data_IF_911752971392
#
_entry.id   IF_911752971392
#
_cell.length_a   1.000
_cell.length_b   1.000
_cell.length_c   1.000
_cell.angle_alpha   90.00
_cell.angle_beta   90.00
_cell.angle_gamma   90.00
#
_symmetry.space_group_name_H-M   'P 1'
#
loop_
_entity.id
_entity.type
_entity.pdbx_description
1 polymer ?
#
# COMPACT_ATOMS: atom_id res chain seq x y z
N UNK A 1 3.51 10.52 9.99
CA UNK A 1 3.26 9.39 11.32
C UNK A 1 4.20 8.50 11.17
N UNK A 2 4.56 7.99 12.77
CA UNK A 2 5.08 6.29 12.17
C UNK A 2 4.61 5.90 13.45
N UNK A 3 3.79 5.05 13.54
CA UNK A 3 3.07 3.36 13.73
C UNK A 3 3.12 2.54 13.49
N UNK A 4 3.11 1.24 14.29
CA UNK A 4 3.25 0.28 14.04
C UNK A 4 2.78 -0.68 15.23
N UNK A 5 2.05 -1.98 14.68
CA UNK A 5 1.43 -2.62 15.11
C UNK A 5 1.40 -4.57 14.84
N UNK A 6 0.88 -5.37 16.32
CA UNK A 6 0.82 -6.29 15.62
C UNK A 6 -0.68 -7.21 15.62
N UNK A 7 -0.03 -8.11 14.89
CA UNK A 7 -1.48 -8.75 14.71
C UNK A 7 -0.92 -10.25 14.72
N UNK A 8 -1.36 -10.74 15.87
CA UNK A 8 -1.50 -12.34 16.25
C UNK A 8 -2.83 -13.37 15.78
N UNK A 9 -1.99 -14.37 14.75
CA UNK A 9 -3.12 -14.94 14.23
C UNK A 9 -3.88 -16.25 15.51
N UNK A 10 -4.35 -17.20 14.90
CA UNK A 10 -5.03 -18.03 15.78
C UNK A 10 -3.96 -19.34 16.02
N UNK A 11 -2.92 -19.20 14.95
CA UNK A 11 -2.27 -20.22 15.07
C UNK A 11 -0.86 -19.67 15.59
N UNK A 12 -0.98 -18.43 16.00
CA UNK A 12 0.44 -17.58 16.92
C UNK A 12 1.72 -16.87 16.26
N UNK A 13 0.80 -17.03 14.45
CA UNK A 13 1.95 -16.34 13.60
C UNK A 13 1.87 -14.85 13.86
N UNK A 14 2.68 -14.08 14.14
CA UNK A 14 3.17 -12.52 14.36
C UNK A 14 3.27 -12.14 12.82
N UNK A 15 2.53 -11.33 12.55
CA UNK A 15 2.30 -10.25 11.72
C UNK A 15 2.72 -8.41 12.20
N UNK A 16 3.40 -7.74 12.16
CA UNK A 16 4.04 -6.63 11.91
C UNK A 16 3.14 -5.88 11.28
N UNK A 17 2.80 -4.90 11.32
CA UNK A 17 2.04 -3.73 10.02
C UNK A 17 2.86 -2.57 10.56
N UNK A 18 3.18 -1.75 9.88
CA UNK A 18 4.23 -0.71 10.10
C UNK A 18 3.64 0.54 9.16
N UNK A 19 3.63 1.73 9.78
CA UNK A 19 2.73 2.92 8.58
C UNK A 19 3.99 4.17 9.70
N UNK A 20 5.06 4.33 7.96
CA UNK A 20 5.84 5.18 8.16
C UNK A 20 5.48 6.39 7.24
N UNK A 21 5.81 7.44 7.89
CA UNK A 21 5.81 8.88 6.90
C UNK A 21 6.62 8.86 5.92
N UNK A 22 5.87 8.92 4.61
CA UNK A 22 6.90 8.76 3.04
C UNK A 22 7.45 9.94 2.90
N UNK A 23 8.23 10.38 3.27
CA UNK A 23 9.07 11.76 2.87
C UNK A 23 10.16 11.79 1.39
N UNK A 24 10.30 10.94 0.13
CA UNK A 24 11.47 11.14 0.08
C UNK A 24 11.34 12.14 -0.90
N UNK A 25 10.59 12.65 -2.00
CA UNK A 25 10.19 13.49 -2.78
C UNK A 25 9.05 14.30 -2.89
N UNK A 26 8.03 14.03 -2.58
CA UNK A 26 6.75 14.68 -2.67
C UNK A 26 6.82 16.26 -2.05
N UNK A 27 7.40 16.02 -0.95
CA UNK A 27 7.13 17.50 0.34
C UNK A 27 7.58 18.74 -0.27
N UNK A 28 8.47 18.73 -0.87
CA UNK A 28 8.59 20.41 -1.45
C UNK A 28 7.45 21.04 -2.35
N UNK A 29 6.90 20.22 -3.50
CA UNK A 29 5.54 20.42 -4.32
C UNK A 29 4.80 20.52 -3.47
N UNK A 30 4.08 19.51 -2.59
CA UNK A 30 3.23 19.20 -2.03
C UNK A 30 2.91 19.80 -0.64
N UNK A 31 3.88 20.03 0.07
CA UNK A 31 4.00 21.24 1.35
C UNK A 31 3.49 22.31 1.28
N UNK A 32 4.06 22.88 0.05
CA UNK A 32 3.20 24.25 0.11
C UNK A 32 2.53 24.52 -0.39
N UNK A 33 1.29 23.76 -1.26
CA UNK A 33 0.06 23.53 -1.07
C UNK A 33 -0.91 22.86 -0.63
N UNK A 34 -0.32 22.25 0.48
CA UNK A 34 -0.87 20.95 1.73
C UNK A 34 -0.33 20.82 2.81
N UNK A 35 -0.14 22.12 3.64
CA UNK A 35 1.33 21.74 4.67
C UNK A 35 0.68 20.89 5.72
N UNK A 36 -0.53 20.23 5.83
CA UNK A 36 -0.90 19.18 6.94
C UNK A 36 -1.17 17.66 6.39
N UNK A 37 -0.73 18.06 4.64
CA UNK A 37 -1.04 16.75 4.13
C UNK A 37 0.03 15.59 4.44
N UNK A 38 -0.27 14.35 4.96
CA UNK A 38 0.71 13.70 5.49
C UNK A 38 0.60 12.14 4.19
N UNK A 39 1.69 12.03 3.55
CA UNK A 39 1.56 10.47 2.73
C UNK A 39 2.64 9.13 3.99
N UNK A 40 1.69 8.21 3.81
CA UNK A 40 1.97 6.83 4.73
C UNK A 40 2.29 6.11 4.27
N UNK A 41 3.33 5.44 3.89
CA UNK A 41 3.71 3.88 3.10
C UNK A 41 3.42 2.79 4.38
N UNK A 42 2.73 1.76 4.26
CA UNK A 42 2.11 0.77 4.66
C UNK A 42 3.09 -0.40 4.48
N UNK A 43 3.76 -0.92 5.37
CA UNK A 43 4.53 -2.23 5.22
C UNK A 43 3.96 -2.85 6.14
N UNK A 44 3.26 -4.25 5.43
CA UNK A 44 2.96 -5.71 5.94
C UNK A 44 4.15 -7.16 6.06
N UNK A 45 4.90 -6.88 7.39
CA UNK A 45 6.20 -8.29 7.40
C UNK A 45 5.51 -8.96 8.35
N UNK A 46 5.58 -10.35 8.08
CA UNK A 46 6.02 -11.74 8.78
C UNK A 46 6.91 -11.82 9.66
N UNK A 47 6.60 -11.85 10.95
CA UNK A 47 8.14 -11.66 11.64
C UNK A 47 7.88 -13.29 12.32
N UNK A 48 6.99 -14.09 12.74
CA UNK A 48 7.26 -15.71 12.89
C UNK A 48 5.82 -16.13 12.42
N UNK A 49 5.86 -17.40 12.41
CA UNK A 49 5.57 -18.80 12.13
C UNK A 49 5.63 -18.52 10.08
N UNK A 50 4.77 -19.98 9.79
CA UNK A 50 5.64 -20.42 8.39
C UNK A 50 4.02 -20.90 7.87
N UNK A 51 2.83 -20.95 8.66
CA UNK A 51 1.55 -21.21 7.99
C UNK A 51 0.76 -20.83 7.08
N UNK A 52 0.36 -20.92 5.73
CA UNK A 52 -0.59 -19.89 4.91
C UNK A 52 -1.48 -18.65 5.72
N UNK A 53 -1.49 -17.31 6.00
CA UNK A 53 -2.25 -16.71 6.76
C UNK A 53 -3.76 -16.12 6.00
N UNK A 54 -4.78 -16.68 6.36
CA UNK A 54 -5.71 -16.62 6.40
C UNK A 54 -6.29 -15.03 5.74
N UNK A 55 -7.52 -15.13 4.74
CA UNK A 55 -7.76 -14.02 4.66
C UNK A 55 -8.58 -12.91 5.52
N UNK A 56 -8.67 -13.49 6.16
CA UNK A 56 -9.97 -12.84 7.21
C UNK A 56 -8.91 -12.11 8.65
N UNK A 57 -7.38 -12.32 8.71
CA UNK A 57 -6.11 -11.37 8.89
C UNK A 57 -6.17 -10.20 8.09
N UNK A 58 -5.79 -10.49 6.64
CA UNK A 58 -5.70 -9.32 6.14
C UNK A 58 -7.01 -8.31 6.08
N UNK A 59 -8.23 -8.88 6.28
CA UNK A 59 -9.73 -8.00 6.32
C UNK A 59 -9.82 -7.48 7.88
N UNK A 60 -8.78 -8.07 9.24
CA UNK A 60 -8.97 -7.09 9.80
C UNK A 60 -7.35 -6.32 9.81
N UNK A 61 -6.55 -6.59 8.90
CA UNK A 61 -5.50 -5.41 8.93
C UNK A 61 -6.19 -3.97 8.38
N UNK A 62 -6.94 -4.48 7.41
CA UNK A 62 -7.78 -3.01 6.25
C UNK A 62 -8.84 -2.28 6.95
N UNK A 63 -9.36 -3.10 8.05
CA UNK A 63 -9.94 -2.58 9.21
C UNK A 63 -9.49 -1.26 9.86
N UNK A 64 -8.66 -1.94 10.54
CA UNK A 64 -7.48 -1.20 11.24
C UNK A 64 -6.74 -0.08 10.70
N UNK A 65 -6.70 -0.01 9.33
CA UNK A 65 -5.65 0.86 7.97
C UNK A 65 -6.66 1.58 8.23
N UNK A 66 -7.99 1.61 7.56
CA UNK A 66 -8.83 2.86 7.53
C UNK A 66 -9.37 3.41 8.88
N UNK A 67 -9.72 2.63 10.19
CA UNK A 67 -9.55 3.54 10.80
C UNK A 67 -8.89 4.58 11.45
N UNK A 68 -7.35 3.90 11.63
CA UNK A 68 -6.69 4.85 10.81
C UNK A 68 -6.52 6.43 10.42
N UNK A 69 -6.48 6.11 8.70
CA UNK A 69 -6.66 7.13 8.05
C UNK A 69 -8.06 7.54 8.38
N UNK A 70 -9.26 6.98 8.60
CA UNK A 70 -10.33 7.97 9.48
C UNK A 70 -10.03 9.13 10.56
N UNK A 71 -9.33 8.64 10.91
CA UNK A 71 -9.50 9.59 12.34
C UNK A 71 -7.72 10.95 11.77
N UNK A 72 -7.22 10.78 10.53
CA UNK A 72 -6.39 11.51 10.31
C UNK A 72 -6.88 12.16 9.12
N UNK A 73 -7.43 12.90 8.92
CA UNK A 73 -7.73 13.16 7.71
C UNK A 73 -7.59 13.75 6.43
N UNK A 74 -6.01 14.12 6.70
CA UNK A 74 -5.41 14.90 5.94
C UNK A 74 -3.92 13.53 5.52
N UNK A 75 -4.37 12.36 5.38
CA UNK A 75 -3.34 11.64 5.56
C UNK A 75 -3.99 10.55 4.24
N UNK A 76 -2.89 10.16 3.23
CA UNK A 76 -3.10 9.51 2.10
C UNK A 76 -2.36 8.07 2.34
N UNK A 77 -2.87 7.15 2.24
CA UNK A 77 -2.23 5.73 2.77
C UNK A 77 -1.66 5.55 1.09
N UNK A 78 -0.38 4.95 0.96
CA UNK A 78 0.31 4.17 0.10
C UNK A 78 0.91 2.65 0.21
N UNK A 79 0.72 2.25 -0.54
CA UNK A 79 1.35 0.53 -0.95
C UNK A 79 2.50 0.30 -2.08
N UNK A 80 3.04 -0.22 -1.86
CA UNK A 80 4.10 -0.69 -2.75
C UNK A 80 3.64 -2.44 -2.99
N UNK A 81 3.44 -3.14 -4.17
CA UNK A 81 3.24 -4.36 -4.58
C UNK A 81 4.85 -4.72 -5.24
N UNK A 82 6.17 -5.38 -4.73
CA UNK A 82 7.09 -5.31 -4.92
C UNK A 82 6.97 -6.45 -5.36
N UNK A 83 8.33 -7.22 -5.49
CA UNK A 83 8.85 -8.79 -6.41
C UNK A 83 9.11 -9.45 -4.72
N UNK A 84 9.27 -9.11 -3.78
CA UNK A 84 9.92 -9.81 -2.54
C UNK A 84 8.95 -10.96 -2.03
N UNK A 85 9.38 -11.70 -1.55
CA UNK A 85 8.94 -13.07 -0.96
C UNK A 85 8.13 -12.36 0.22
N UNK A 86 7.59 -11.63 0.05
CA UNK A 86 6.53 -10.76 1.60
C UNK A 86 5.44 -11.37 1.34
N UNK A 87 4.44 -11.39 2.57
CA UNK A 87 2.92 -11.09 2.76
C UNK A 87 2.11 -10.70 1.62
N UNK A 88 0.93 -10.92 1.01
CA UNK A 88 0.69 -12.32 1.07
C UNK A 88 1.41 -13.41 -0.19
N UNK A 89 1.86 -14.49 0.64
CA UNK A 89 2.13 -15.33 -0.27
C UNK A 89 0.82 -16.13 -1.09
N UNK A 90 0.85 -16.29 -2.38
CA UNK A 90 -0.53 -17.35 -3.00
C UNK A 90 -0.18 -18.86 -2.55
N UNK A 91 -1.27 -19.55 -2.93
CA UNK A 91 -1.22 -20.82 -3.11
C UNK A 91 -0.58 -21.56 -4.23
N UNK A 92 0.18 -22.33 -4.35
CA UNK A 92 0.40 -23.28 -5.20
C UNK A 92 -0.41 -23.78 -6.42
N UNK A 93 -0.10 -23.32 -7.74
CA UNK A 93 -0.80 -23.55 -8.90
C UNK A 93 -1.13 -22.31 -9.40
N UNK A 94 -1.49 -21.55 -9.10
CA UNK A 94 -1.87 -20.33 -9.86
C UNK A 94 -0.84 -19.64 -10.59
N UNK A 95 -1.24 -18.90 -11.47
CA UNK A 95 -0.16 -18.05 -12.70
C UNK A 95 -0.03 -16.95 -12.40
N UNK A 96 -0.46 -16.21 -11.33
CA UNK A 96 -0.26 -14.95 -11.19
C UNK A 96 0.92 -14.77 -10.35
N UNK A 97 1.83 -13.36 -10.87
CA UNK A 97 2.92 -13.59 -10.23
C UNK A 97 2.97 -12.73 -8.84
N UNK A 98 3.63 -13.09 -7.78
CA UNK A 98 3.65 -12.54 -6.35
C UNK A 98 3.07 -10.91 -6.48
N UNK A 99 3.24 -9.72 -7.15
CA UNK A 99 3.34 -8.48 -6.96
C UNK A 99 1.28 -8.61 -7.91
N UNK A 100 1.21 -9.25 -8.87
CA UNK A 100 0.03 -8.88 -9.33
C UNK A 100 -0.86 -9.53 -8.03
N UNK A 101 -0.75 -11.09 -7.44
CA UNK A 101 -1.64 -11.22 -6.64
C UNK A 101 -1.72 -10.49 -5.13
N UNK A 102 -0.87 -9.91 -4.52
CA UNK A 102 -0.86 -8.60 -4.19
C UNK A 102 -1.78 -7.18 -4.36
N UNK A 103 -1.50 -7.33 -5.40
CA UNK A 103 -2.58 -6.28 -6.08
C UNK A 103 -3.72 -6.21 -5.90
N UNK A 104 -3.87 -7.49 -6.67
CA UNK A 104 -5.89 -8.04 -6.59
C UNK A 104 -6.05 -7.91 -5.23
N UNK A 105 -5.37 -8.28 -4.30
CA UNK A 105 -5.96 -8.78 -2.81
C UNK A 105 -5.86 -7.51 -2.17
N UNK A 106 -5.30 -6.49 -2.38
CA UNK A 106 -5.43 -5.17 -2.04
C UNK A 106 -5.99 -4.26 -2.04
N UNK A 107 -6.45 -4.19 -3.48
CA UNK A 107 -7.57 -3.90 -4.18
C UNK A 107 -9.10 -4.41 -3.76
N UNK A 108 -8.74 -5.50 -3.60
CA UNK A 108 -10.68 -6.47 -2.90
C UNK A 108 -10.73 -6.30 -1.74
N UNK A 109 -9.70 -6.06 -0.77
CA UNK A 109 -9.67 -5.53 0.34
C UNK A 109 -10.21 -4.15 1.02
N UNK A 110 -9.60 -3.43 0.06
CA UNK A 110 -10.14 -2.04 -0.15
C UNK A 110 -11.41 -1.52 -0.33
N UNK A 111 -11.36 -1.88 -1.19
CA UNK A 111 -13.00 -1.91 -1.56
C UNK A 111 -13.76 -2.59 -0.81
N UNK A 112 -14.36 -3.46 -0.34
CA UNK A 112 -14.79 -4.06 0.55
C UNK A 112 -14.83 -3.60 1.97
N UNK A 113 -13.65 -2.41 2.14
CA UNK A 113 -13.94 -2.10 3.77
C UNK A 113 -13.58 -0.88 3.83
N UNK A 114 -13.67 -0.61 2.44
CA UNK A 114 -14.05 1.14 2.27
C UNK A 114 -15.31 1.95 1.97
N UNK A 115 -15.86 0.68 1.52
CA UNK A 115 -17.35 0.84 1.23
C UNK A 115 -18.44 0.50 2.41
N UNK A 116 -17.62 0.59 4.13
CA UNK A 116 -18.26 0.30 4.88
C UNK A 116 -17.82 1.63 5.81
N UNK A 117 -17.16 2.41 4.77
CA UNK A 117 -16.78 3.78 5.49
C UNK A 117 -17.61 4.88 5.28
N UNK A 118 -18.02 5.58 6.27
CA UNK A 118 -19.00 7.46 5.94
C UNK A 118 -18.11 8.13 4.94
N UNK A 119 -16.93 7.85 4.73
CA UNK A 119 -16.05 8.64 3.51
C UNK A 119 -15.76 8.32 2.32
N UNK A 120 -15.81 8.88 1.08
CA UNK A 120 -16.08 8.45 -0.25
C UNK A 120 -14.13 8.07 -0.31
N UNK A 121 -13.46 6.74 -0.81
CA UNK A 121 -12.07 7.02 -0.81
C UNK A 121 -12.15 5.84 -2.42
N UNK A 122 -10.99 6.77 -2.86
CA UNK A 122 -10.46 6.21 -4.08
C UNK A 122 -9.02 5.72 -4.06
N UNK A 123 -8.93 4.39 -4.68
CA UNK A 123 -7.60 3.56 -4.77
C UNK A 123 -7.17 3.93 -6.44
N UNK A 124 -5.91 4.64 -6.60
CA UNK A 124 -5.22 4.92 -7.61
C UNK A 124 -4.07 4.26 -7.81
N UNK A 125 -4.57 3.30 -8.56
CA UNK A 125 -3.48 2.38 -8.72
C UNK A 125 -2.54 3.09 -10.02
N UNK A 126 -0.88 2.52 -9.41
CA UNK A 126 -0.13 2.71 -10.69
C UNK A 126 1.13 1.62 -10.85
N UNK A 127 0.88 1.49 -12.45
CA UNK A 127 1.35 0.34 -13.24
C UNK A 127 2.65 1.03 -13.87
N UNK A 128 4.07 0.54 -12.88
CA UNK A 128 5.26 0.37 -13.50
C UNK A 128 5.88 -1.03 -14.14
N UNK A 129 6.42 -0.44 -15.54
CA UNK A 129 6.80 -2.00 -15.99
C UNK A 129 8.22 -1.85 -16.02
N UNK A 130 8.79 -2.95 -15.78
CA UNK A 130 10.29 -2.87 -15.91
C UNK A 130 10.78 -3.58 -17.53
N UNK A 131 11.12 -3.05 -18.04
CA UNK A 131 11.69 -4.02 -19.39
C UNK A 131 12.76 -4.90 -19.53
N UNK A 132 13.73 -4.01 -18.16
CA UNK A 132 14.71 -5.02 -17.58
C UNK A 132 14.74 -6.31 -17.09
N UNK A 133 13.69 -6.03 -16.15
CA UNK A 133 12.95 -7.45 -15.17
C UNK A 133 12.37 -8.37 -16.28
N UNK A 134 10.94 -7.78 -17.13
CA UNK A 134 10.06 -8.00 -17.69
C UNK A 134 8.92 -8.56 -16.74
N UNK A 135 8.98 -7.74 -16.11
CA UNK A 135 7.85 -7.42 -14.71
C UNK A 135 6.74 -6.23 -14.48
N UNK A 136 6.03 -6.45 -13.69
CA UNK A 136 5.23 -5.38 -13.65
C UNK A 136 4.64 -5.12 -12.28
N UNK A 137 5.22 -4.03 -11.62
CA UNK A 137 5.26 -3.25 -10.36
C UNK A 137 4.22 -2.60 -10.48
N UNK A 138 3.11 -2.60 -9.38
CA UNK A 138 1.79 -1.74 -8.64
C UNK A 138 1.93 -1.06 -6.88
N UNK A 139 2.04 0.47 -7.97
CA UNK A 139 2.17 1.48 -6.52
C UNK A 139 0.43 1.73 -6.58
N UNK A 140 0.25 2.17 -5.11
CA UNK A 140 -1.39 2.34 -5.10
C UNK A 140 -1.36 3.56 -3.79
N UNK A 141 -2.27 4.34 -4.42
CA UNK A 141 -2.37 5.38 -3.11
C UNK A 141 -4.22 5.62 -2.60
N UNK A 142 -3.99 5.19 -1.83
CA UNK A 142 -5.68 5.34 -1.19
C UNK A 142 -6.01 7.24 -0.75
N UNK A 143 -6.73 7.17 -1.19
CA UNK A 143 -7.06 8.74 -0.74
C UNK A 143 -8.73 8.80 -0.85
N UNK A 144 -8.93 10.36 -0.41
CA UNK A 144 -10.11 10.90 0.30
C UNK A 144 -10.35 11.66 -1.26
N UNK A 145 -11.93 12.12 -2.13
CA UNK A 145 -12.03 12.91 -3.00
C UNK A 145 -11.11 14.49 -2.74
N UNK A 146 -11.32 14.93 -1.39
CA UNK A 146 -10.29 16.33 -1.43
C UNK A 146 -8.69 16.42 -2.19
N UNK A 147 -8.50 14.92 -1.86
CA UNK A 147 -6.66 14.65 -2.11
C UNK A 147 -6.83 14.72 -3.86
N UNK A 148 -7.89 14.73 -4.97
CA UNK A 148 -7.91 14.38 -6.20
C UNK A 148 -7.08 15.12 -6.98
N UNK A 149 -6.72 16.23 -6.49
CA UNK A 149 -6.07 17.35 -7.10
C UNK A 149 -4.64 16.57 -7.34
N UNK A 150 -4.26 15.82 -6.30
CA UNK A 150 -2.61 15.70 -6.15
C UNK A 150 -2.36 14.37 -7.08
N UNK A 151 -3.34 13.76 -7.29
CA UNK A 151 -3.28 12.42 -8.29
C UNK A 151 -2.08 12.42 -9.55
N UNK A 152 -2.21 13.30 -10.09
CA UNK A 152 -1.26 13.52 -11.18
C UNK A 152 0.64 14.24 -10.79
N UNK A 153 0.44 14.91 -9.99
CA UNK A 153 1.73 14.61 -8.81
C UNK A 153 2.38 13.52 -8.50
N UNK A 154 1.25 12.89 -7.45
CA UNK A 154 1.87 11.48 -7.20
C UNK A 154 2.11 10.30 -8.35
N UNK A 155 1.72 10.00 -8.87
CA UNK A 155 2.02 9.43 -9.81
C UNK A 155 3.30 9.96 -10.73
N UNK A 156 3.26 11.13 -11.32
CA UNK A 156 4.42 11.20 -12.13
C UNK A 156 5.99 11.19 -11.10
N UNK A 157 5.43 11.66 -9.74
CA UNK A 157 6.56 10.75 -8.74
C UNK A 157 7.31 9.73 -8.72
N UNK A 158 6.05 9.11 -8.42
CA UNK A 158 5.92 7.48 -8.66
C UNK A 158 7.23 7.15 -10.15
N UNK A 159 7.04 7.35 -11.31
CA UNK A 159 6.96 7.26 -12.26
C UNK A 159 8.55 7.68 -12.75
N UNK A 160 8.60 8.79 -12.19
CA UNK A 160 10.30 9.16 -12.18
C UNK A 160 11.32 8.57 -10.84
N UNK A 161 10.57 8.23 -10.23
CA UNK A 161 11.54 7.77 -9.14
C UNK A 161 11.67 5.85 -9.54
N UNK A 162 10.65 5.37 -10.36
CA UNK A 162 10.69 3.99 -10.73
C UNK A 162 11.67 4.57 -12.17
N UNK A 163 11.47 5.28 -12.96
CA UNK A 163 12.68 5.04 -13.93
C UNK A 163 14.14 5.44 -12.93
N UNK A 164 14.44 6.41 -12.70
CA UNK A 164 15.94 6.50 -11.72
C UNK A 164 16.10 5.61 -11.44
N UNK A 165 15.40 4.27 -10.81
CA UNK A 165 15.95 3.16 -10.17
C UNK A 165 16.37 2.82 -11.19
N UNK A 166 15.52 2.52 -12.15
CA UNK A 166 15.65 1.31 -13.41
C UNK A 166 17.09 1.48 -14.50
N UNK A 167 16.90 3.21 -14.03
CA UNK A 167 18.46 3.50 -15.13
C UNK A 167 19.73 3.17 -14.40
N UNK A 168 19.85 3.34 -13.19
CA UNK A 168 20.93 3.00 -13.01
C UNK A 168 21.89 1.56 -12.36
N UNK A 169 21.19 0.83 -13.19
CA UNK A 169 21.78 -0.41 -13.52
C UNK A 169 22.11 -0.76 -14.60
#
# INVERSE_FOLDING_TARGET
MNLSFDVITKEGDKIVVSLNSFYPYISELIGNTFPQLEIVEITIVRESGEKPIKMEVFGRIAQVLISIAQDNPDTILYYFCDMTEGLPHQRSGRTLSCQEYRNNLFKHLFQRYSSESTEHWTDIEIEMRSTQLEQTLYAHFLLRDKHLPLVDILRNEVLNNFKSISDQK
#
